data_IF_576901892899
#
_entry.id   IF_576901892899
#
_cell.length_a   1.000
_cell.length_b   1.000
_cell.length_c   1.000
_cell.angle_alpha   90.00
_cell.angle_beta   90.00
_cell.angle_gamma   90.00
#
_symmetry.space_group_name_H-M   'P 1'
#
loop_
_entity.id
_entity.type
_entity.pdbx_description
1 polymer ?
#
# COMPACT_ATOMS: atom_id res chain seq x y z
N UNK A 1 25.82 0.89 -19.18
CA UNK A 1 25.32 -0.05 -20.10
C UNK A 1 25.58 -1.46 -19.40
N UNK A 2 24.67 -1.67 -18.11
CA UNK A 2 24.99 -3.20 -17.83
C UNK A 2 23.41 -4.03 -17.86
N UNK A 3 23.26 -4.63 -18.88
CA UNK A 3 22.01 -5.04 -19.32
C UNK A 3 22.48 -6.73 -18.43
N UNK A 4 21.74 -6.72 -17.08
CA UNK A 4 21.47 -7.76 -16.18
C UNK A 4 19.90 -8.78 -16.40
N UNK A 5 20.18 -9.95 -17.65
CA UNK A 5 18.77 -10.46 -17.56
C UNK A 5 18.83 -11.46 -16.58
N UNK A 6 17.47 -10.70 -15.54
CA UNK A 6 17.34 -11.30 -14.65
C UNK A 6 16.39 -12.45 -15.00
N UNK A 7 16.61 -13.57 -15.06
CA UNK A 7 15.18 -14.65 -15.55
C UNK A 7 14.06 -14.52 -15.07
N UNK A 8 13.15 -14.26 -15.67
CA UNK A 8 12.01 -14.04 -15.16
C UNK A 8 11.00 -15.32 -14.60
N UNK A 9 11.13 -15.66 -13.46
CA UNK A 9 10.44 -16.25 -12.33
C UNK A 9 9.29 -15.19 -12.15
N UNK A 10 8.14 -15.00 -13.17
CA UNK A 10 7.24 -14.01 -13.26
C UNK A 10 6.13 -14.34 -12.15
N UNK A 11 6.62 -13.78 -10.91
CA UNK A 11 5.64 -14.30 -9.62
C UNK A 11 4.87 -13.50 -9.31
N UNK A 12 3.40 -13.96 -9.07
CA UNK A 12 1.97 -13.32 -8.99
C UNK A 12 2.27 -12.13 -8.15
N UNK A 13 3.23 -11.17 -7.54
CA UNK A 13 3.11 -10.26 -7.31
C UNK A 13 4.21 -9.29 -7.90
N UNK A 14 4.91 -9.31 -8.66
CA UNK A 14 6.16 -8.72 -9.55
C UNK A 14 5.28 -6.96 -9.99
N UNK A 15 4.50 -7.31 -10.36
CA UNK A 15 3.36 -6.21 -10.89
C UNK A 15 3.14 -4.97 -9.39
N UNK A 16 3.45 -5.34 -8.01
CA UNK A 16 3.13 -4.73 -6.46
C UNK A 16 4.87 -4.75 -6.57
N UNK A 17 6.07 -5.04 -7.09
CA UNK A 17 6.97 -4.45 -6.02
C UNK A 17 7.69 -4.08 -7.32
N UNK A 18 7.55 -4.38 -8.98
CA UNK A 18 8.36 -3.19 -9.85
C UNK A 18 8.60 -1.95 -9.96
N UNK A 19 7.38 -1.08 -9.16
CA UNK A 19 7.33 0.21 -8.84
C UNK A 19 6.50 0.77 -10.49
N UNK A 20 7.04 2.06 -10.74
CA UNK A 20 6.18 2.45 -12.12
C UNK A 20 7.71 1.73 -13.27
N UNK A 21 6.56 1.44 -14.18
CA UNK A 21 7.20 1.09 -15.71
C UNK A 21 7.64 2.39 -16.79
N UNK A 22 8.82 2.86 -16.70
CA UNK A 22 9.49 3.75 -17.51
C UNK A 22 9.12 3.67 -18.64
N UNK A 23 8.93 2.18 -19.00
CA UNK A 23 9.17 2.54 -21.10
C UNK A 23 7.89 2.50 -21.34
N UNK A 24 6.70 2.92 -20.79
CA UNK A 24 5.37 3.17 -21.31
C UNK A 24 5.44 5.06 -20.73
N UNK A 25 5.48 5.69 -21.98
CA UNK A 25 5.40 6.91 -21.90
C UNK A 25 4.41 7.66 -20.98
N UNK A 26 4.93 8.90 -20.52
CA UNK A 26 4.02 9.32 -19.37
C UNK A 26 4.02 8.38 -17.81
N UNK A 27 4.40 7.17 -17.76
CA UNK A 27 3.77 6.35 -16.46
C UNK A 27 4.29 6.92 -15.70
N UNK A 28 5.69 7.59 -15.97
CA UNK A 28 6.43 8.43 -14.66
C UNK A 28 7.22 9.74 -14.71
N UNK A 29 7.75 10.24 -13.84
CA UNK A 29 7.90 11.39 -13.92
C UNK A 29 7.25 12.68 -14.17
N UNK A 30 7.80 13.50 -14.55
CA UNK A 30 6.94 15.05 -14.67
C UNK A 30 5.47 15.16 -15.57
N UNK A 31 5.62 14.41 -16.18
CA UNK A 31 4.67 14.04 -17.28
C UNK A 31 3.29 13.07 -16.86
N UNK A 32 3.80 12.26 -15.49
CA UNK A 32 2.55 11.50 -14.86
C UNK A 32 2.65 12.21 -13.54
N UNK A 33 2.98 13.41 -12.92
CA UNK A 33 3.14 14.14 -12.28
C UNK A 33 1.86 15.79 -12.73
N UNK A 34 2.39 15.94 -13.84
CA UNK A 34 1.01 16.94 -14.46
C UNK A 34 0.45 16.20 -15.46
N UNK A 35 0.19 14.75 -15.46
CA UNK A 35 -1.18 14.20 -15.82
C UNK A 35 -2.81 14.87 -15.80
N UNK A 36 -2.71 14.87 -14.12
CA UNK A 36 -3.74 15.32 -13.09
C UNK A 36 -3.85 17.07 -12.98
N UNK A 37 -4.63 17.63 -13.60
CA UNK A 37 -4.54 18.96 -13.35
C UNK A 37 -4.74 19.47 -11.72
N UNK A 38 -3.70 20.35 -11.39
CA UNK A 38 -4.07 20.74 -9.88
C UNK A 38 -5.52 21.31 -9.38
N UNK A 39 -6.42 21.74 -10.22
CA UNK A 39 -7.94 21.54 -9.32
C UNK A 39 -8.74 20.14 -9.21
N UNK A 40 -8.10 19.39 -10.23
CA UNK A 40 -8.78 18.15 -9.98
C UNK A 40 -7.76 16.98 -9.02
N UNK A 41 -6.12 17.27 -9.18
CA UNK A 41 -6.04 16.86 -7.68
C UNK A 41 -6.39 16.97 -6.44
N UNK A 42 -6.67 18.55 -6.11
CA UNK A 42 -7.38 18.86 -4.95
C UNK A 42 -8.64 18.23 -4.78
N UNK A 43 -9.61 18.38 -5.99
CA UNK A 43 -11.00 18.38 -5.53
C UNK A 43 -10.98 16.34 -5.04
N UNK A 44 -10.29 15.56 -6.29
CA UNK A 44 -10.18 13.94 -6.08
C UNK A 44 -9.25 13.67 -4.02
N UNK A 45 -8.46 14.65 -4.00
CA UNK A 45 -7.91 14.07 -2.62
C UNK A 45 -8.87 14.91 -1.34
N UNK A 46 -10.08 15.90 -1.32
CA UNK A 46 -10.76 16.41 -0.83
C UNK A 46 -11.90 15.19 -0.54
N UNK A 47 -12.42 14.16 -1.85
CA UNK A 47 -13.55 13.17 -1.95
C UNK A 47 -12.74 12.21 -1.17
N UNK A 48 -11.65 11.79 -1.58
CA UNK A 48 -10.75 10.64 -0.59
C UNK A 48 -10.82 10.82 0.49
N UNK A 49 -10.14 11.82 1.52
CA UNK A 49 -10.27 12.53 2.77
C UNK A 49 -11.26 12.07 3.28
N UNK A 50 -12.11 12.77 2.66
CA UNK A 50 -14.25 12.90 3.23
C UNK A 50 -14.12 11.24 3.39
N UNK A 51 -14.22 10.30 2.17
CA UNK A 51 -14.53 8.95 2.77
C UNK A 51 -13.83 8.54 3.84
N UNK A 52 -12.29 8.88 3.85
CA UNK A 52 -11.82 7.57 4.79
C UNK A 52 -12.39 8.71 6.23
N UNK A 53 -12.40 9.50 6.29
CA UNK A 53 -12.87 10.11 7.38
C UNK A 53 -14.48 9.63 7.69
N UNK A 54 -15.53 9.55 6.70
CA UNK A 54 -16.66 8.40 7.24
C UNK A 54 -16.22 7.29 7.60
N UNK A 55 -15.73 6.45 6.49
CA UNK A 55 -15.38 5.30 6.90
C UNK A 55 -14.86 5.35 8.55
N UNK A 56 -13.81 5.77 8.99
CA UNK A 56 -13.44 5.71 10.08
C UNK A 56 -14.43 6.01 11.75
N UNK A 57 -15.01 7.62 11.34
CA UNK A 57 -16.24 7.78 12.24
C UNK A 57 -17.24 6.38 12.10
N UNK A 58 -17.29 5.80 10.80
CA UNK A 58 -18.35 4.52 10.95
C UNK A 58 -17.98 3.46 11.83
N UNK A 59 -16.39 3.07 11.47
CA UNK A 59 -15.72 2.15 12.12
C UNK A 59 -15.99 2.15 13.67
N UNK A 60 -15.47 3.31 13.82
CA UNK A 60 -15.25 3.63 15.31
C UNK A 60 -15.77 2.94 16.32
N UNK A 61 -17.30 3.20 16.52
CA UNK A 61 -18.07 2.30 17.67
C UNK A 61 -17.32 0.80 17.29
N UNK A 62 -17.64 0.49 16.26
CA UNK A 62 -17.01 -1.29 16.58
C UNK A 62 -15.83 -1.88 16.25
N UNK A 63 -14.36 -0.90 16.81
CA UNK A 63 -13.78 -0.81 17.04
C UNK A 63 -13.44 -1.67 18.49
N UNK A 64 -13.56 -2.79 18.27
CA UNK A 64 -13.57 -3.34 20.28
C UNK A 64 -12.40 -3.69 20.25
N UNK A 65 -11.61 -2.53 21.15
CA UNK A 65 -9.92 -3.31 21.43
C UNK A 65 -10.18 -4.07 22.57
N UNK A 66 -9.45 -5.27 22.45
CA UNK A 66 -9.65 -6.34 23.54
C UNK A 66 -8.86 -5.64 24.77
N UNK A 67 -10.08 -5.82 25.73
CA UNK A 67 -9.49 -5.04 26.85
C UNK A 67 -8.21 -5.79 27.82
N UNK A 68 -7.33 -6.77 27.40
CA UNK A 68 -6.20 -7.27 27.69
C UNK A 68 -5.64 -8.27 26.66
N UNK A 69 -4.53 -6.92 26.75
CA UNK A 69 -3.45 -7.30 26.22
C UNK A 69 -2.33 -7.96 27.11
N UNK A 70 -3.18 -8.81 28.25
CA UNK A 70 -1.68 -9.19 29.25
C UNK A 70 -0.75 -9.08 28.51
N UNK A 71 0.44 -8.08 28.82
CA UNK A 71 1.88 -7.66 28.53
C UNK A 71 3.12 -8.62 28.78
N UNK A 72 2.50 -9.98 28.41
CA UNK A 72 3.62 -11.17 28.04
C UNK A 72 3.27 -11.59 26.19
N UNK A 73 4.59 -11.06 25.94
CA UNK A 73 4.65 -11.67 24.59
C UNK A 73 4.82 -13.45 24.83
N UNK A 74 3.34 -13.44 25.11
CA UNK A 74 3.18 -14.44 24.68
C UNK A 74 3.31 -15.46 23.44
N UNK A 75 4.60 -15.70 23.38
CA UNK A 75 5.15 -16.61 22.24
C UNK A 75 4.68 -18.42 22.55
N UNK A 76 3.14 -18.12 22.41
CA UNK A 76 2.53 -19.57 21.83
C UNK A 76 2.67 -19.24 20.22
N UNK A 77 3.27 -20.26 20.00
CA UNK A 77 3.18 -20.25 17.94
C UNK A 77 2.94 -19.26 17.30
N UNK A 78 4.66 -18.77 17.21
CA UNK A 78 4.61 -18.17 16.00
C UNK A 78 3.35 -18.68 14.50
N UNK A 79 2.70 -17.97 14.45
CA UNK A 79 1.79 -17.84 13.09
C UNK A 79 2.94 -17.42 11.91
N UNK A 80 3.56 -18.70 10.89
CA UNK A 80 4.61 -18.22 10.39
C UNK A 80 3.97 -16.62 9.38
N UNK A 81 2.62 -16.55 8.91
CA UNK A 81 2.03 -15.14 8.70
C UNK A 81 2.35 -13.96 9.18
N UNK A 82 2.50 -13.66 10.40
CA UNK A 82 2.71 -13.11 10.81
C UNK A 82 4.23 -12.21 10.97
N UNK A 83 5.02 -12.98 10.59
CA UNK A 83 6.80 -12.75 10.48
C UNK A 83 6.61 -12.55 8.48
N UNK A 84 5.62 -13.43 7.29
CA UNK A 84 5.69 -12.58 6.33
C UNK A 84 5.20 -11.21 6.14
N UNK A 85 4.07 -11.18 7.19
CA UNK A 85 3.47 -9.51 6.96
C UNK A 85 4.49 -8.91 6.74
N UNK A 86 5.18 -8.58 8.08
CA UNK A 86 6.74 -7.47 8.30
C UNK A 86 7.83 -7.47 7.51
N UNK A 87 7.96 -8.97 7.05
CA UNK A 87 9.11 -9.08 5.93
C UNK A 87 8.73 -8.68 4.43
N UNK A 88 7.34 -8.52 3.96
CA UNK A 88 6.99 -8.71 2.44
C UNK A 88 6.76 -7.47 2.11
#
# INVERSE_FOLDING_TARGET
MVSGDTSDNGGWFEWTYKGVDHTIPGNGGLECRDFLSIRQKWAESVVACTVAVCALIYAWPHLKLPKSCPCIYQRKNDQPGKRILLLL
#
